data_IF_245794743533
#
_entry.id   IF_245794743533
#
_cell.length_a   1.000
_cell.length_b   1.000
_cell.length_c   1.000
_cell.angle_alpha   90.00
_cell.angle_beta   90.00
_cell.angle_gamma   90.00
#
_symmetry.space_group_name_H-M   'P 1'
#
loop_
_entity.id
_entity.type
_entity.pdbx_description
1 polymer ?
#
# COMPACT_ATOMS: atom_id res chain seq x y z
N UNK A 1 -5.25 27.31 9.95
CA UNK A 1 -4.32 26.05 9.33
C UNK A 1 -5.11 25.19 9.18
N UNK A 2 -5.89 24.73 7.70
CA UNK A 2 -6.98 23.20 7.50
C UNK A 2 -5.71 22.04 7.89
N UNK A 3 -5.95 21.26 8.51
CA UNK A 3 -4.79 19.73 8.39
C UNK A 3 -5.06 19.02 6.94
N UNK A 4 -3.94 19.04 6.68
CA UNK A 4 -3.47 18.29 5.37
C UNK A 4 -4.50 17.11 5.47
N UNK A 5 -5.61 16.76 4.25
CA UNK A 5 -6.46 15.49 4.69
C UNK A 5 -5.58 14.50 4.72
N UNK A 6 -6.38 12.98 4.98
CA UNK A 6 -5.89 11.80 4.52
C UNK A 6 -5.87 11.22 3.60
N UNK A 7 -4.38 10.62 2.74
CA UNK A 7 -4.49 9.97 1.79
C UNK A 7 -5.90 8.98 1.44
N UNK A 8 -6.40 8.70 1.83
CA UNK A 8 -7.73 7.75 1.69
C UNK A 8 -9.24 8.76 1.31
N UNK A 9 -9.47 8.42 0.47
CA UNK A 9 -11.24 9.15 0.40
C UNK A 9 -11.92 8.63 1.34
N UNK A 10 -12.21 8.51 2.43
CA UNK A 10 -12.64 8.51 3.42
C UNK A 10 -13.96 9.30 4.31
N UNK A 11 -14.59 9.81 3.87
CA UNK A 11 -15.75 10.95 4.32
C UNK A 11 -14.62 11.75 5.81
N UNK A 12 -14.34 12.61 5.84
CA UNK A 12 -13.85 13.49 7.69
C UNK A 12 -15.65 13.89 7.75
N UNK A 13 -15.36 13.47 9.04
CA UNK A 13 -16.93 13.46 9.68
C UNK A 13 -17.72 15.11 9.37
N UNK A 14 -18.80 15.44 8.89
CA UNK A 14 -19.17 16.63 8.45
C UNK A 14 -20.35 16.53 6.87
N UNK A 15 -19.99 15.87 6.06
CA UNK A 15 -20.57 15.30 4.55
C UNK A 15 -21.42 14.10 4.69
N UNK A 16 -22.71 14.27 4.03
CA UNK A 16 -23.95 13.11 4.36
C UNK A 16 -23.93 11.60 3.40
N UNK A 17 -24.19 11.23 4.20
CA UNK A 17 -24.34 9.62 3.63
C UNK A 17 -25.41 9.60 2.56
N UNK A 18 -24.91 9.05 1.61
CA UNK A 18 -25.67 8.07 0.39
C UNK A 18 -25.94 6.53 0.99
N UNK A 19 -27.04 6.16 1.19
CA UNK A 19 -27.34 4.80 1.88
C UNK A 19 -27.79 3.78 0.82
N UNK A 20 -26.49 3.28 0.74
CA UNK A 20 -27.10 2.08 -0.44
C UNK A 20 -27.51 0.59 0.13
N UNK A 21 -28.51 0.19 -0.28
CA UNK A 21 -29.66 -1.09 0.60
C UNK A 21 -28.84 -2.23 0.11
N UNK A 22 -29.70 -3.30 0.89
CA UNK A 22 -28.87 -4.48 0.80
C UNK A 22 -29.25 -5.35 -0.35
N UNK A 23 -28.56 -6.09 -1.30
CA UNK A 23 -28.67 -7.12 -2.15
C UNK A 23 -28.61 -8.27 -1.72
N UNK A 24 -29.37 -9.68 -2.22
CA UNK A 24 -29.73 -10.30 -1.13
C UNK A 24 -28.77 -11.33 -2.41
N UNK A 25 -28.61 -12.28 -1.48
CA UNK A 25 -27.24 -13.21 -2.10
C UNK A 25 -28.37 -14.85 -2.50
N UNK A 26 -27.77 -15.45 -3.42
CA UNK A 26 -28.62 -16.34 -3.77
C UNK A 26 -27.71 -17.58 -3.12
N UNK A 27 -28.81 -18.85 -2.67
CA UNK A 27 -28.41 -19.84 -2.45
C UNK A 27 -28.17 -20.85 -3.32
N UNK A 28 -26.99 -21.57 -2.92
CA UNK A 28 -26.54 -23.26 -3.76
C UNK A 28 -26.14 -24.35 -3.10
N UNK A 29 -26.60 -25.05 -3.19
CA UNK A 29 -26.64 -26.35 -2.48
C UNK A 29 -25.38 -27.30 -2.30
N UNK A 30 -25.48 -28.18 -1.58
CA UNK A 30 -24.16 -28.77 -0.96
C UNK A 30 -24.29 -30.27 -1.77
N UNK A 31 -23.47 -31.41 -2.45
CA UNK A 31 -23.28 -32.47 -2.24
C UNK A 31 -21.84 -32.69 -1.65
N UNK A 32 -21.66 -33.76 -0.95
CA UNK A 32 -20.75 -34.54 -0.53
C UNK A 32 -20.38 -34.80 -1.39
N UNK A 33 -18.52 -35.58 -1.50
CA UNK A 33 -18.32 -36.59 -1.62
C UNK A 33 -16.61 -37.05 -0.59
N UNK A 34 -16.88 -37.68 0.43
CA UNK A 34 -15.47 -38.08 1.14
C UNK A 34 -14.94 -39.58 0.18
N UNK A 35 -13.55 -39.03 -0.03
CA UNK A 35 -12.24 -39.75 -0.32
C UNK A 35 -11.02 -40.17 0.34
N UNK A 36 -11.17 -40.91 1.82
CA UNK A 36 -9.91 -41.49 1.94
C UNK A 36 -8.92 -41.60 1.49
N UNK A 37 -7.76 -41.47 1.48
CA UNK A 37 -6.21 -42.03 0.78
C UNK A 37 -5.09 -41.65 1.34
N UNK A 38 -3.99 -42.27 2.35
CA UNK A 38 -3.25 -42.63 2.66
C UNK A 38 -2.09 -41.74 3.43
N UNK A 39 -1.61 -42.15 4.42
CA UNK A 39 -0.68 -41.39 4.34
C UNK A 39 0.92 -41.98 3.89
N UNK A 40 1.52 -41.28 3.23
CA UNK A 40 2.78 -41.71 2.49
C UNK A 40 4.20 -40.63 3.63
N UNK A 41 4.18 -41.30 4.38
CA UNK A 41 5.44 -40.19 5.31
C UNK A 41 6.41 -40.32 4.26
N UNK A 42 7.03 -39.40 3.58
CA UNK A 42 8.36 -39.20 3.05
C UNK A 42 9.11 -37.91 3.47
N UNK A 43 10.37 -38.38 4.37
CA UNK A 43 11.42 -37.59 4.67
C UNK A 43 11.56 -36.68 3.97
N UNK A 44 11.30 -35.43 3.63
CA UNK A 44 11.79 -34.48 2.72
C UNK A 44 12.97 -33.95 3.52
N UNK A 45 14.50 -34.36 2.61
CA UNK A 45 15.14 -33.38 2.69
C UNK A 45 14.92 -32.53 2.45
N UNK A 46 16.08 -31.23 3.21
CA UNK A 46 16.00 -30.08 3.10
C UNK A 46 16.41 -29.46 2.08
N UNK A 47 15.50 -28.72 1.23
CA UNK A 47 16.22 -28.22 0.29
C UNK A 47 16.40 -26.66 1.08
N UNK A 48 17.73 -26.39 0.47
CA UNK A 48 18.10 -24.98 1.01
C UNK A 48 17.02 -23.86 0.54
N UNK A 49 15.99 -22.88 1.74
CA UNK A 49 15.38 -22.94 2.29
C UNK A 49 15.94 -21.35 0.92
N UNK A 50 15.81 -20.62 -0.27
CA UNK A 50 15.31 -20.12 -1.28
C UNK A 50 15.49 -18.58 -0.14
N UNK A 51 16.12 -18.04 0.65
CA UNK A 51 15.77 -16.77 0.90
C UNK A 51 14.70 -16.12 0.09
N UNK A 52 13.58 -16.10 -0.03
CA UNK A 52 13.11 -14.98 -0.74
C UNK A 52 13.17 -13.34 -0.20
N UNK A 53 13.79 -12.68 -1.27
CA UNK A 53 14.38 -11.38 -1.09
C UNK A 53 12.97 -10.68 -1.03
N UNK A 54 12.83 -9.91 0.49
CA UNK A 54 11.34 -9.22 -0.04
C UNK A 54 11.10 -8.30 -0.70
N UNK A 55 9.89 -7.66 -1.29
CA UNK A 55 10.04 -6.68 -2.26
C UNK A 55 9.65 -5.77 -1.38
N UNK A 56 9.98 -4.57 -1.79
CA UNK A 56 9.56 -3.08 -1.75
C UNK A 56 8.79 -2.74 -3.10
N UNK A 57 7.25 -2.56 -2.26
CA UNK A 57 5.89 -2.28 -3.23
C UNK A 57 6.17 -1.18 -3.01
N UNK A 58 5.35 -0.03 -3.53
CA UNK A 58 5.10 0.96 -3.70
C UNK A 58 3.30 1.00 -3.93
N UNK A 59 2.59 1.78 -3.35
CA UNK A 59 1.47 2.03 -3.47
C UNK A 59 0.78 3.55 -3.22
N UNK A 60 0.41 3.71 -4.65
CA UNK A 60 0.32 5.25 -4.20
C UNK A 60 -1.46 5.65 -5.28
N UNK A 61 -1.67 7.02 -4.45
CA UNK A 61 -2.78 7.07 -5.61
C UNK A 61 -2.67 8.66 -6.55
N UNK A 62 -3.04 8.80 -7.33
CA UNK A 62 -2.22 9.45 -8.30
C UNK A 62 -3.97 10.38 -9.27
N UNK A 63 -3.70 11.31 -9.60
CA UNK A 63 -4.16 12.08 -10.37
C UNK A 63 -3.65 11.84 -11.98
N UNK A 64 -4.23 11.86 -12.55
CA UNK A 64 -3.78 11.56 -14.37
C UNK A 64 -3.02 12.46 -14.89
N UNK A 65 -2.50 13.38 -14.18
CA UNK A 65 -1.31 14.35 -14.21
C UNK A 65 0.00 14.05 -13.08
N UNK A 66 -0.42 12.41 -12.89
CA UNK A 66 0.78 12.10 -11.81
C UNK A 66 0.97 12.66 -10.42
N UNK A 67 0.12 13.80 -9.94
CA UNK A 67 0.31 14.26 -8.57
C UNK A 67 -0.47 13.24 -7.60
N UNK A 68 0.33 13.16 -6.67
CA UNK A 68 0.26 12.52 -5.29
C UNK A 68 -0.12 12.90 -3.99
N UNK A 69 0.27 14.28 -3.99
CA UNK A 69 -0.09 15.19 -3.03
C UNK A 69 -1.59 15.41 -2.94
N UNK A 70 -2.04 15.24 -1.66
CA UNK A 70 -3.65 15.35 -1.36
C UNK A 70 -4.25 14.70 -2.34
N UNK A 71 -4.21 13.61 -2.08
CA UNK A 71 -5.38 12.88 -3.34
C UNK A 71 -6.85 12.54 -2.81
N UNK A 72 -7.38 13.18 -1.58
CA UNK A 72 -8.75 13.48 -1.79
C UNK A 72 -9.41 14.81 -2.57
N UNK A 73 -8.06 15.49 -2.87
CA UNK A 73 -8.83 16.51 -4.02
C UNK A 73 -8.95 15.91 -5.62
N UNK A 74 -8.38 14.46 -5.57
CA UNK A 74 -8.75 13.76 -7.04
C UNK A 74 -9.39 12.37 -7.14
N UNK A 75 -9.06 11.92 -5.84
CA UNK A 75 -10.18 10.98 -5.05
C UNK A 75 -11.42 10.75 -4.48
N UNK A 76 -12.05 10.48 -4.92
CA UNK A 76 -13.43 11.03 -4.51
C UNK A 76 -14.26 9.91 -4.65
N UNK A 77 -14.28 8.65 -4.93
CA UNK A 77 -15.39 7.58 -5.20
C UNK A 77 -14.35 6.38 -4.58
N UNK A 78 -14.30 5.30 -4.19
CA UNK A 78 -13.96 4.54 -3.59
C UNK A 78 -14.64 3.39 -3.38
N UNK A 79 -14.89 2.40 -5.10
CA UNK A 79 -15.09 1.17 -5.38
C UNK A 79 -15.00 0.13 -4.70
N UNK A 80 -16.11 -1.10 -4.94
CA UNK A 80 -15.44 -2.34 -4.07
C UNK A 80 -14.25 -2.92 -5.05
N UNK A 81 -13.91 -2.78 -6.07
CA UNK A 81 -12.84 -3.15 -7.20
C UNK A 81 -11.64 -2.93 -6.34
N UNK A 82 -11.55 -1.36 -6.50
CA UNK A 82 -10.50 0.11 -5.39
C UNK A 82 -10.54 -1.05 -4.13
N UNK A 83 -10.86 -0.93 -3.59
CA UNK A 83 -11.20 -1.48 -1.80
C UNK A 83 -10.51 -2.91 -1.97
N UNK A 84 -10.79 -3.99 -2.84
CA UNK A 84 -10.14 -5.29 -2.81
C UNK A 84 -8.77 -5.44 -3.67
N UNK A 85 -8.83 -4.40 -4.30
CA UNK A 85 -7.25 -4.08 -4.96
C UNK A 85 -5.81 -3.62 -3.73
N UNK A 86 -6.57 -2.66 -3.00
CA UNK A 86 -5.87 -2.09 -2.07
C UNK A 86 -5.77 -3.85 -0.39
N UNK A 87 -6.72 -4.06 -0.39
CA UNK A 87 -7.21 -5.71 0.91
C UNK A 87 -5.73 -6.45 -0.01
N UNK A 88 -5.44 -6.76 -1.45
CA UNK A 88 -4.94 -7.66 -2.12
C UNK A 88 -2.95 -7.17 -2.14
N UNK A 89 -2.81 -5.87 -2.20
CA UNK A 89 -1.40 -5.36 -1.80
C UNK A 89 -1.20 -5.36 -0.63
N UNK A 90 -2.04 -5.19 0.14
CA UNK A 90 -1.38 -5.21 1.72
C UNK A 90 -1.59 -6.44 2.55
N UNK A 91 -1.85 -7.33 1.97
CA UNK A 91 -2.05 -9.03 2.62
C UNK A 91 -1.01 -9.55 2.13
N UNK A 92 0.12 -8.76 1.46
CA UNK A 92 1.66 -9.96 1.62
C UNK A 92 2.72 -9.04 2.80
N UNK A 93 2.26 -7.68 3.26
CA UNK A 93 3.01 -6.84 3.78
C UNK A 93 2.84 -7.22 5.43
N UNK A 94 3.97 -7.49 6.21
CA UNK A 94 4.39 -6.99 7.12
C UNK A 94 5.14 -6.02 7.60
N UNK A 95 5.49 -5.15 6.75
CA UNK A 95 6.15 -3.91 7.08
C UNK A 95 5.94 -2.82 6.08
N UNK A 96 5.59 -1.28 6.82
CA UNK A 96 5.91 -0.19 5.99
C UNK A 96 6.98 0.58 6.45
N UNK A 97 7.26 1.26 5.16
CA UNK A 97 8.16 2.60 5.23
C UNK A 97 7.10 4.04 5.10
N UNK A 98 7.02 4.81 6.12
CA UNK A 98 6.63 6.07 6.29
C UNK A 98 7.46 7.26 6.23
N UNK A 99 7.53 8.10 5.80
CA UNK A 99 8.27 9.49 5.98
C UNK A 99 7.66 10.28 7.39
N UNK A 100 8.11 11.28 7.65
CA UNK A 100 8.07 11.84 8.94
C UNK A 100 6.29 12.55 8.91
N UNK A 101 6.52 13.10 7.53
CA UNK A 101 5.14 13.88 7.39
C UNK A 101 4.02 12.88 7.42
N UNK A 102 3.91 11.78 6.25
CA UNK A 102 3.01 11.28 6.47
C UNK A 102 2.52 10.36 7.54
N UNK A 103 3.57 10.36 8.58
CA UNK A 103 3.65 9.57 9.92
C UNK A 103 2.90 10.35 10.92
N UNK A 104 3.08 11.63 10.84
CA UNK A 104 2.52 12.64 11.59
C UNK A 104 0.97 12.99 12.07
N UNK A 105 0.94 13.00 10.42
CA UNK A 105 -0.59 13.00 9.85
C UNK A 105 -1.55 11.71 9.84
N UNK A 106 -0.95 10.72 9.54
CA UNK A 106 -1.38 9.54 10.07
C UNK A 106 -1.88 8.57 11.44
N UNK A 107 -0.58 9.01 12.39
CA UNK A 107 -0.53 8.51 13.78
C UNK A 107 -1.26 9.78 14.60
N UNK A 108 -2.37 10.06 13.89
CA UNK A 108 -3.12 11.65 14.58
C UNK A 108 -4.84 10.95 13.88
N UNK A 109 -4.62 10.33 12.69
CA UNK A 109 -5.67 9.70 11.64
C UNK A 109 -6.49 7.97 12.02
N UNK A 110 -5.27 7.13 12.12
CA UNK A 110 -5.96 6.08 11.67
C UNK A 110 -5.84 5.36 13.18
N UNK A 111 -5.27 5.86 13.83
CA UNK A 111 -5.75 4.97 15.60
C UNK A 111 -7.14 5.00 15.62
N UNK A 112 -7.92 6.13 15.29
CA UNK A 112 -9.30 5.77 16.02
C UNK A 112 -10.35 5.67 14.66
N UNK A 113 -9.53 5.38 13.25
CA UNK A 113 -9.92 5.03 11.62
C UNK A 113 -10.99 3.45 12.37
N UNK A 114 -12.19 3.45 11.34
CA UNK A 114 -12.84 1.88 11.44
C UNK A 114 -13.12 1.72 9.55
N UNK A 115 -12.44 2.49 8.97
CA UNK A 115 -12.16 2.68 7.63
C UNK A 115 -10.95 1.04 6.96
N UNK A 116 -12.00 0.16 6.62
CA UNK A 116 -11.41 -1.44 6.45
C UNK A 116 -10.97 -1.54 5.09
N UNK A 117 -9.79 -2.06 4.64
CA UNK A 117 -9.54 -2.90 5.29
C UNK A 117 -8.06 -2.07 5.65
N UNK A 118 -8.24 -0.88 5.82
CA UNK A 118 -6.26 -0.11 5.92
C UNK A 118 -6.37 0.09 7.44
N UNK A 119 -7.25 0.50 8.04
CA UNK A 119 -7.73 1.17 8.99
C UNK A 119 -6.73 -0.21 10.36
N UNK A 120 -7.27 -1.92 10.14
CA UNK A 120 -6.61 -2.92 10.55
C UNK A 120 -5.19 -3.19 10.46
N UNK A 121 -4.75 -3.13 9.25
CA UNK A 121 -3.31 -3.50 8.67
C UNK A 121 -2.59 -2.69 8.79
N UNK A 122 -2.76 -1.26 9.05
CA UNK A 122 -1.64 -0.06 9.22
C UNK A 122 -1.55 0.08 10.90
N UNK A 123 -2.55 -0.13 11.76
CA UNK A 123 -2.79 -0.06 13.09
C UNK A 123 -1.64 -1.40 13.61
N UNK A 124 -1.81 -2.50 12.73
CA UNK A 124 -1.26 -3.26 13.59
C UNK A 124 0.15 -3.97 12.99
N UNK A 125 0.27 -3.80 11.45
CA UNK A 125 1.79 -3.49 11.00
C UNK A 125 3.03 -3.00 11.40
N UNK A 126 4.02 -3.59 11.41
CA UNK A 126 5.21 -2.81 11.83
C UNK A 126 5.50 -1.78 11.17
N UNK A 127 5.34 -0.46 11.37
CA UNK A 127 6.10 0.76 10.84
C UNK A 127 7.57 1.54 10.78
N UNK A 128 8.28 1.57 9.87
CA UNK A 128 9.66 2.10 9.89
C UNK A 128 9.46 4.01 9.18
N UNK A 129 9.90 4.30 10.77
CA UNK A 129 10.03 5.83 9.91
C UNK A 129 10.92 6.53 9.43
N UNK A 130 11.29 7.28 8.16
CA UNK A 130 12.55 7.84 8.02
C UNK A 130 12.53 9.37 8.19
N UNK A 131 12.99 9.10 9.63
CA UNK A 131 12.99 10.86 10.10
C UNK A 131 14.37 11.09 10.60
N UNK A 132 14.87 11.66 10.69
CA UNK A 132 16.01 12.39 11.74
C UNK A 132 15.95 13.25 13.01
N UNK A 133 14.45 12.96 13.09
CA UNK A 133 13.96 13.72 14.33
C UNK A 133 13.11 13.07 15.11
N UNK A 134 12.94 12.92 16.49
CA UNK A 134 12.11 12.05 17.10
C UNK A 134 10.30 12.16 16.99
N UNK A 135 9.62 11.39 16.77
CA UNK A 135 8.32 10.89 16.67
C UNK A 135 7.25 11.43 17.83
N UNK A 136 6.94 12.88 17.23
CA UNK A 136 6.27 13.58 17.87
C UNK A 136 4.86 13.17 18.57
N UNK A 137 4.36 11.92 18.35
CA UNK A 137 2.95 10.99 18.56
C UNK A 137 3.61 9.40 18.80
N UNK A 138 3.10 8.87 19.67
CA UNK A 138 3.08 7.64 19.35
C UNK A 138 2.43 6.88 18.90
N UNK A 139 2.49 5.69 17.96
CA UNK A 139 1.71 4.92 17.55
C UNK A 139 2.69 3.43 17.31
N UNK A 140 1.16 2.60 17.72
CA UNK A 140 1.48 1.24 18.41
C UNK A 140 2.74 0.61 17.04
N UNK A 141 3.73 0.23 17.18
CA UNK A 141 4.90 -0.80 15.73
C UNK A 141 5.21 0.23 15.22
N UNK A 142 5.42 1.75 16.08
CA UNK A 142 6.42 2.73 14.90
C UNK A 142 7.86 3.02 15.74
N UNK A 143 8.37 2.48 14.95
CA UNK A 143 10.28 2.92 14.96
C UNK A 143 11.01 4.43 14.23
N UNK A 144 11.45 4.55 14.65
CA UNK A 144 12.35 5.27 13.30
C UNK A 144 13.47 4.28 12.88
N UNK A 145 13.71 4.83 11.94
CA UNK A 145 15.03 4.00 10.58
C UNK A 145 16.38 4.41 11.36
N UNK A 146 16.84 3.47 11.93
CA UNK A 146 18.16 4.11 12.19
C UNK A 146 18.91 4.41 10.64
N UNK A 147 19.79 5.03 10.84
CA UNK A 147 20.63 5.22 9.95
C UNK A 147 20.37 6.26 8.94
N UNK A 148 20.92 5.75 7.39
CA UNK A 148 20.13 5.88 5.87
C UNK A 148 18.63 5.30 5.93
N UNK A 149 18.31 5.71 5.24
CA UNK A 149 16.69 5.20 4.30
C UNK A 149 17.21 3.72 3.27
N UNK A 150 18.03 4.16 2.84
CA UNK A 150 18.65 3.26 1.43
C UNK A 150 19.07 1.98 2.10
N UNK A 151 20.17 2.07 3.47
CA UNK A 151 20.41 1.42 3.80
C UNK A 151 20.06 0.29 4.61
N UNK A 152 18.74 1.03 5.53
CA UNK A 152 18.00 0.64 6.07
C UNK A 152 16.79 -0.60 5.41
N UNK A 153 16.26 -0.10 4.51
CA UNK A 153 16.16 -0.88 2.92
C UNK A 153 16.39 -1.49 2.59
N UNK A 154 17.64 -2.10 2.66
CA UNK A 154 18.40 -3.04 1.82
C UNK A 154 18.65 -3.73 2.67
N UNK A 155 18.68 -3.79 3.85
CA UNK A 155 18.96 -4.60 5.30
C UNK A 155 17.98 -5.77 5.40
N UNK A 156 16.58 -4.50 5.28
CA UNK A 156 15.53 -5.02 5.54
C UNK A 156 14.96 -6.12 4.43
N UNK A 157 15.55 -5.77 3.31
CA UNK A 157 14.76 -7.10 2.43
C UNK A 157 15.58 -8.41 2.44
N UNK A 158 17.20 -8.18 3.05
CA UNK A 158 17.60 -9.56 2.93
C UNK A 158 16.49 -10.47 4.19
N UNK A 159 16.03 -9.67 5.39
CA UNK A 159 15.65 -10.52 6.56
C UNK A 159 14.30 -11.30 5.92
N UNK A 160 14.17 -12.19 6.91
CA UNK A 160 12.91 -13.06 6.19
C UNK A 160 11.89 -12.44 6.62
N UNK A 161 10.81 -12.44 6.07
CA UNK A 161 9.41 -11.82 6.23
C UNK A 161 8.68 -11.55 4.76
N UNK A 162 7.30 -10.65 4.63
CA UNK A 162 6.51 -10.67 3.59
C UNK A 162 6.98 -9.36 3.03
N UNK A 163 6.01 -8.50 1.91
CA UNK A 163 6.53 -7.80 1.34
C UNK A 163 6.31 -6.17 2.18
N UNK A 164 7.61 -5.30 2.08
CA UNK A 164 7.91 -4.16 2.47
C UNK A 164 6.61 -2.73 1.66
N UNK A 165 5.96 -2.25 2.37
CA UNK A 165 4.80 -0.96 1.73
C UNK A 165 5.42 0.44 1.68
N UNK A 166 5.32 0.94 1.04
CA UNK A 166 5.34 2.23 0.67
C UNK A 166 4.31 3.15 0.45
N UNK A 167 3.67 3.79 1.33
CA UNK A 167 2.43 4.38 1.34
C UNK A 167 2.41 5.70 1.10
N UNK A 168 1.84 6.60 1.04
CA UNK A 168 1.49 8.08 1.09
C UNK A 168 2.94 8.77 1.05
N UNK A 169 3.70 8.33 0.76
CA UNK A 169 5.73 8.84 1.42
C UNK A 169 6.00 9.09 0.14
N UNK A 170 5.80 10.44 -0.62
CA UNK A 170 6.61 10.85 -1.68
C UNK A 170 7.65 10.77 -1.77
N UNK A 171 8.49 11.37 -0.81
CA UNK A 171 9.78 11.70 -0.86
C UNK A 171 10.95 10.30 -0.77
N UNK A 172 10.06 9.37 -0.18
CA UNK A 172 10.30 7.73 0.20
C UNK A 172 10.10 7.16 -0.93
N UNK A 173 9.21 7.02 -1.57
CA UNK A 173 9.00 6.24 -2.61
C UNK A 173 9.79 6.46 -3.52
N UNK A 174 10.15 8.21 -3.62
CA UNK A 174 11.38 8.70 -4.72
C UNK A 174 12.81 8.23 -4.74
N UNK A 175 13.05 8.37 -2.84
CA UNK A 175 14.82 8.10 -2.42
C UNK A 175 14.81 6.33 -3.06
N UNK A 176 13.82 5.67 -2.42
CA UNK A 176 13.81 4.08 -2.57
C UNK A 176 13.83 3.40 -4.39
N UNK A 177 13.34 4.51 -5.22
CA UNK A 177 13.14 4.44 -6.65
C UNK A 177 14.35 4.72 -7.38
N UNK A 178 14.87 5.87 -6.92
CA UNK A 178 16.50 6.79 -7.02
C UNK A 178 17.17 5.36 -7.00
N UNK A 179 17.11 5.13 -5.74
CA UNK A 179 18.40 3.64 -5.21
C UNK A 179 18.21 2.29 -5.68
N UNK A 180 17.01 2.09 -7.03
CA UNK A 180 17.07 0.66 -7.39
C UNK A 180 16.85 -0.30 -6.87
N UNK A 181 15.87 0.72 -5.27
CA UNK A 181 15.35 -0.79 -4.22
C UNK A 181 13.89 -0.76 -4.28
N UNK A 182 12.98 0.02 -5.29
CA UNK A 182 11.78 -0.63 -5.46
C UNK A 182 11.45 -1.60 -6.41
N UNK A 183 10.86 -2.70 -6.09
CA UNK A 183 10.39 -4.14 -7.08
C UNK A 183 9.54 -3.97 -7.96
N UNK A 184 8.25 -3.23 -7.14
CA UNK A 184 6.86 -2.86 -7.99
C UNK A 184 5.93 -1.30 -7.22
N UNK A 185 5.85 -1.17 -8.21
CA UNK A 185 4.95 0.30 -8.85
C UNK A 185 3.19 -0.25 -8.77
N UNK A 186 2.38 -0.24 -7.89
CA UNK A 186 0.68 -0.42 -7.37
C UNK A 186 0.10 1.01 -7.49
N UNK A 187 0.12 1.65 -8.59
CA UNK A 187 -0.88 3.02 -8.85
C UNK A 187 -2.27 2.53 -9.22
N UNK A 188 -3.31 3.58 -8.48
CA UNK A 188 -4.47 4.13 -8.57
C UNK A 188 -4.72 4.99 -9.42
N UNK A 189 -5.20 5.57 -10.19
CA UNK A 189 -4.69 6.62 -11.15
C UNK A 189 -6.37 7.02 -11.61
N UNK A 190 -6.93 8.07 -11.03
CA UNK A 190 -7.65 8.73 -11.05
C UNK A 190 -8.59 9.60 -12.36
N UNK A 191 -9.62 9.12 -13.01
CA UNK A 191 -9.76 10.15 -14.03
C UNK A 191 -9.98 11.67 -13.71
N UNK A 192 -8.94 12.27 -13.37
CA UNK A 192 -9.01 13.47 -12.88
C UNK A 192 -7.97 14.08 -12.90
N UNK A 193 -7.23 15.58 -13.41
CA UNK A 193 -6.59 16.43 -13.25
C UNK A 193 -6.25 17.21 -12.32
N UNK A 194 -4.98 17.33 -11.52
CA UNK A 194 -5.24 17.91 -9.95
C UNK A 194 -4.63 19.08 -10.86
N UNK A 195 -3.50 19.77 -11.61
CA UNK A 195 -2.98 20.56 -12.23
C UNK A 195 -2.09 21.47 -11.37
N UNK A 196 -2.17 20.95 -10.07
CA UNK A 196 -0.90 21.50 -9.10
C UNK A 196 -0.99 20.30 -7.46
N UNK A 197 0.46 20.63 -7.33
CA UNK A 197 0.81 19.46 -6.22
C UNK A 197 1.83 18.93 -6.78
N UNK A 198 3.00 17.91 -5.69
CA UNK A 198 3.82 17.17 -5.95
C UNK A 198 3.86 15.46 -6.89
N UNK A 199 4.08 15.92 -7.57
CA UNK A 199 3.72 14.28 -8.76
C UNK A 199 4.84 13.20 -8.03
N UNK A 200 4.57 12.34 -8.06
CA UNK A 200 5.32 11.05 -7.70
C UNK A 200 6.57 10.95 -8.18
N UNK A 201 6.20 10.96 -9.52
CA UNK A 201 7.92 10.59 -10.41
C UNK A 201 8.83 11.74 -11.07
N UNK A 202 8.21 12.73 -10.71
CA UNK A 202 9.49 14.23 -11.06
C UNK A 202 10.34 13.88 -10.33
N UNK A 203 11.64 14.12 -11.35
CA UNK A 203 12.74 14.50 -10.82
C UNK A 203 14.02 12.91 -10.84
N UNK A 204 12.74 12.19 -11.13
CA UNK A 204 13.92 10.34 -11.12
C UNK A 204 14.18 10.45 -12.74
N UNK A 205 15.44 9.72 -12.87
CA UNK A 205 15.48 9.33 -14.19
C UNK A 205 15.15 8.70 -14.78
N UNK A 206 15.08 7.86 -16.13
CA UNK A 206 14.29 6.98 -17.20
C UNK A 206 14.33 5.89 -16.15
N UNK A 207 13.37 5.09 -16.35
CA UNK A 207 12.90 3.98 -15.34
C UNK A 207 12.31 2.71 -15.67
N UNK A 208 13.11 1.57 -16.61
CA UNK A 208 12.16 0.46 -16.96
C UNK A 208 11.22 0.10 -16.70
N UNK A 209 10.33 -0.05 -16.99
CA UNK A 209 8.76 -0.82 -16.13
C UNK A 209 8.42 -1.81 -17.10
N UNK A 210 7.31 -3.06 -16.40
CA UNK A 210 7.59 -4.35 -17.05
C UNK A 210 6.05 -4.22 -16.27
N UNK A 211 4.52 -4.32 -17.12
CA UNK A 211 3.28 -4.26 -16.92
C UNK A 211 3.29 -5.69 -16.05
N UNK A 212 2.19 -5.80 -15.08
CA UNK A 212 1.79 -7.21 -14.54
C UNK A 212 0.47 -7.13 -14.66
N UNK A 213 -0.04 -5.93 -14.75
CA UNK A 213 -1.83 -6.03 -14.36
C UNK A 213 -1.97 -4.55 -14.82
N UNK A 214 -3.02 -4.10 -15.99
CA UNK A 214 -3.74 -3.07 -15.67
C UNK A 214 -5.52 -3.29 -15.79
N UNK A 215 -6.17 -2.41 -15.04
CA UNK A 215 -7.69 -2.97 -14.89
C UNK A 215 -8.09 -1.79 -15.34
N UNK A 216 -9.48 -1.10 -15.11
CA UNK A 216 -10.73 0.37 -14.94
C UNK A 216 -11.18 -0.22 -14.00
N UNK A 217 -11.77 0.30 -12.36
CA UNK A 217 -12.89 0.07 -11.79
C UNK A 217 -14.06 0.91 -12.45
N UNK A 218 -15.11 0.52 -11.81
CA UNK A 218 -16.59 0.84 -12.28
C UNK A 218 -16.34 2.16 -11.67
N UNK A 219 -15.99 2.76 -11.05
CA UNK A 219 -15.68 4.14 -11.20
C UNK A 219 -14.71 5.24 -11.88
N UNK A 220 -14.31 4.25 -12.60
CA UNK A 220 -12.87 4.77 -14.16
C UNK A 220 -11.86 4.82 -13.40
N UNK A 221 -11.69 4.30 -12.53
CA UNK A 221 -10.04 4.25 -12.08
C UNK A 221 -9.34 3.57 -12.35
N UNK A 222 -8.02 3.89 -12.80
CA UNK A 222 -7.00 3.17 -13.70
C UNK A 222 -6.27 2.45 -12.34
N UNK A 223 -6.30 0.89 -12.07
CA UNK A 223 -5.39 0.28 -11.68
C UNK A 223 -4.42 -0.53 -11.81
N UNK A 224 -3.17 0.13 -12.18
CA UNK A 224 -1.70 -0.51 -13.00
C UNK A 224 -0.73 -0.73 -12.24
N UNK A 225 -0.40 -2.21 -12.52
CA UNK A 225 0.90 -2.76 -11.05
C UNK A 225 2.03 -3.04 -12.77
N UNK A 226 3.18 -1.87 -12.24
CA UNK A 226 4.09 -2.68 -12.69
C UNK A 226 5.76 -3.30 -11.43
N UNK A 227 6.21 -3.93 -12.82
CA UNK A 227 7.25 -4.68 -11.47
C UNK A 227 8.56 -3.45 -12.33
N UNK A 228 9.73 -2.92 -11.41
CA UNK A 228 10.82 -2.03 -11.85
C UNK A 228 11.52 -3.17 -12.46
N UNK A 229 12.26 -2.80 -13.72
CA UNK A 229 13.10 -3.60 -14.01
C UNK A 229 15.09 -2.87 -13.89
N UNK A 230 15.64 -3.72 -13.43
CA UNK A 230 16.80 -3.87 -13.35
C UNK A 230 17.62 -3.70 -14.47
#
# INVERSE_FOLDING_TARGET
>A
MIPTACPYPFAWPGKSFIRVGPTLAPRGTATDEFRLRERSTQHRVGQPEVLSVRKVVVYELLSLDGVAEDPDAFITDWDDVMRANLAAVIATQDAVILGRRSYGEWAEFWPGSTIQPFAEFINGVAKFVATSAPLQREWVNATTVDGGLVEFVRDLKVRPGGDIGVHASISVARALLAADLVDELKLVIAPRIAGRGRRLLDGLPPIRLESIRSSTSPSGYLLVDYRVIR
#
